data_IF_611987491526
#
_entry.id   IF_611987491526
#
_cell.length_a   1.000
_cell.length_b   1.000
_cell.length_c   1.000
_cell.angle_alpha   90.00
_cell.angle_beta   90.00
_cell.angle_gamma   90.00
#
_symmetry.space_group_name_H-M   'P 1'
#
loop_
_entity.id
_entity.type
_entity.pdbx_description
1 polymer ?
#
# COMPACT_ATOMS: atom_id res chain seq x y z
N UNK A 1 0.80 16.50 49.24
CA UNK A 1 -0.46 16.36 48.88
C UNK A 1 -0.19 16.59 47.45
N UNK A 2 -0.91 15.94 46.39
CA UNK A 2 -0.90 15.90 44.41
C UNK A 2 0.30 16.29 44.12
N UNK A 3 1.07 15.46 42.93
CA UNK A 3 0.21 14.46 42.17
C UNK A 3 -0.29 15.61 40.55
N UNK A 4 0.07 14.62 39.38
CA UNK A 4 -0.27 15.13 38.16
C UNK A 4 0.97 16.01 37.29
N UNK A 5 1.53 16.50 36.21
CA UNK A 5 1.23 15.94 34.69
C UNK A 5 2.69 14.80 34.45
N UNK A 6 2.70 13.97 33.31
CA UNK A 6 3.05 13.45 32.63
C UNK A 6 2.57 13.11 31.20
N UNK A 7 2.60 14.10 30.83
CA UNK A 7 2.42 14.86 29.34
C UNK A 7 3.42 15.19 28.21
N UNK A 8 4.52 15.45 28.61
CA UNK A 8 5.50 15.82 27.60
C UNK A 8 6.09 14.11 26.56
N UNK A 9 5.37 13.66 26.48
CA UNK A 9 6.19 12.21 26.04
C UNK A 9 5.29 11.44 24.71
N UNK A 10 4.51 12.38 24.10
CA UNK A 10 3.49 11.55 23.28
C UNK A 10 3.36 12.11 22.31
N UNK A 11 4.57 13.50 22.21
CA UNK A 11 4.76 13.97 20.78
C UNK A 11 5.83 13.45 19.72
N UNK A 12 6.91 12.87 20.34
CA UNK A 12 8.06 12.52 19.47
C UNK A 12 7.60 11.25 18.80
N UNK A 13 6.45 10.29 19.47
CA UNK A 13 5.74 8.94 18.73
C UNK A 13 4.93 9.17 17.38
N UNK A 14 4.22 10.46 17.18
CA UNK A 14 3.29 10.85 16.42
C UNK A 14 4.47 11.39 14.72
N UNK A 15 5.55 11.84 15.40
CA UNK A 15 6.08 12.28 13.84
C UNK A 15 6.84 11.28 13.28
N UNK A 16 7.41 10.10 13.85
CA UNK A 16 7.61 9.10 13.62
C UNK A 16 7.41 8.29 12.72
N UNK A 17 5.78 8.30 12.80
CA UNK A 17 4.51 7.62 12.21
C UNK A 17 3.98 8.75 10.67
N UNK A 18 4.43 9.78 10.87
CA UNK A 18 4.25 10.46 9.46
C UNK A 18 5.20 10.42 8.70
N UNK A 19 6.84 9.98 9.13
CA UNK A 19 7.76 10.04 8.73
C UNK A 19 8.08 8.10 7.34
N UNK A 20 7.40 7.35 8.08
CA UNK A 20 7.01 6.12 7.25
C UNK A 20 6.22 6.39 6.40
N UNK A 21 5.46 7.24 6.04
CA UNK A 21 4.33 7.46 4.58
C UNK A 21 4.89 7.87 3.31
N UNK A 22 6.33 7.87 3.65
CA UNK A 22 6.66 8.66 2.03
C UNK A 22 6.95 7.11 1.48
N UNK A 23 7.08 5.88 2.01
CA UNK A 23 6.94 4.20 1.54
C UNK A 23 5.91 3.74 1.46
N UNK A 24 5.23 4.02 2.68
CA UNK A 24 3.38 3.60 2.85
C UNK A 24 2.76 2.36 1.61
N UNK A 25 3.20 2.04 0.85
CA UNK A 25 2.55 1.14 -0.25
C UNK A 25 1.79 0.28 0.55
N UNK A 26 0.70 0.10 0.65
CA UNK A 26 -0.22 -1.67 1.23
C UNK A 26 0.74 -2.89 0.52
N UNK A 27 1.49 -4.16 0.60
CA UNK A 27 1.88 -4.79 0.42
C UNK A 27 0.47 -5.74 -0.15
N UNK A 28 0.24 -5.62 -1.70
CA UNK A 28 -0.26 -6.91 -2.05
C UNK A 28 0.39 -8.07 -2.97
N UNK A 29 -0.65 -9.05 -3.38
CA UNK A 29 0.14 -10.50 -3.85
C UNK A 29 -0.88 -10.30 -5.16
N UNK A 30 -0.69 -10.09 -6.64
CA UNK A 30 -1.96 -10.13 -7.50
C UNK A 30 -1.98 -11.23 -7.93
N UNK A 31 -3.21 -11.88 -7.99
CA UNK A 31 -3.79 -13.09 -8.06
C UNK A 31 -4.14 -13.59 -9.24
N UNK A 32 -4.04 -13.00 -10.36
CA UNK A 32 -4.80 -12.87 -11.61
C UNK A 32 -3.46 -12.21 -12.93
N UNK A 33 -3.17 -12.79 -13.84
CA UNK A 33 -2.31 -12.15 -15.05
C UNK A 33 -3.19 -10.80 -15.64
N UNK A 34 -2.82 -9.35 -15.43
CA UNK A 34 -3.35 -8.42 -16.00
C UNK A 34 -2.54 -7.88 -17.06
N UNK A 35 -2.98 -7.62 -17.93
CA UNK A 35 -1.92 -6.57 -19.16
C UNK A 35 -2.11 -5.37 -19.59
N UNK A 36 -1.81 -4.55 -19.40
CA UNK A 36 -1.94 -2.77 -19.62
C UNK A 36 -2.82 -2.66 -21.08
N UNK A 37 -4.33 -2.47 -20.64
CA UNK A 37 -4.85 -2.06 -21.52
C UNK A 37 -4.97 -0.54 -21.82
N UNK A 38 -4.62 0.47 -20.92
CA UNK A 38 -4.25 1.78 -21.30
C UNK A 38 -3.04 1.95 -20.71
N UNK A 39 -2.20 3.15 -21.36
CA UNK A 39 -1.13 4.01 -21.26
C UNK A 39 -0.69 4.40 -19.51
N UNK A 40 -1.81 4.21 -18.71
CA UNK A 40 -1.56 4.48 -17.56
C UNK A 40 -1.54 2.78 -16.54
N UNK A 41 -2.00 2.13 -16.91
CA UNK A 41 -2.15 0.84 -16.75
C UNK A 41 -0.83 0.11 -16.50
N UNK A 42 -0.82 -0.70 -15.13
CA UNK A 42 -0.22 -1.93 -14.98
C UNK A 42 0.17 -3.51 -15.40
N UNK A 43 0.68 -3.60 -16.78
CA UNK A 43 0.65 -4.81 -16.40
C UNK A 43 1.62 -5.67 -15.00
N UNK A 44 0.61 -6.85 -15.14
CA UNK A 44 1.07 -7.85 -13.61
C UNK A 44 1.12 -8.85 -14.19
N UNK A 45 1.96 -9.96 -13.45
CA UNK A 45 1.52 -11.58 -13.65
C UNK A 45 1.04 -12.08 -12.10
N UNK A 46 0.54 -13.15 -12.28
CA UNK A 46 -0.38 -13.63 -10.99
C UNK A 46 1.52 -13.93 -9.69
N UNK A 47 1.24 -13.68 -8.46
CA UNK A 47 1.76 -13.86 -7.90
C UNK A 47 3.32 -13.17 -7.55
N UNK A 48 2.88 -11.91 -8.46
CA UNK A 48 3.48 -10.37 -8.42
C UNK A 48 3.59 -9.83 -7.24
N UNK A 49 4.36 -9.16 -6.45
CA UNK A 49 4.07 -8.53 -4.81
C UNK A 49 4.31 -6.82 -6.27
N UNK A 50 3.06 -6.34 -5.26
CA UNK A 50 2.62 -4.86 -5.64
C UNK A 50 2.49 -4.38 -4.61
N UNK A 51 2.84 -2.50 -4.25
CA UNK A 51 3.09 -1.80 -3.17
C UNK A 51 1.64 -0.68 -3.93
N UNK A 52 0.26 -0.98 -2.94
CA UNK A 52 -0.49 0.00 -3.96
C UNK A 52 -1.00 0.85 -2.41
N UNK A 53 -0.97 2.06 -2.68
CA UNK A 53 -1.25 3.48 -1.47
C UNK A 53 -2.82 3.25 -1.40
N UNK A 54 -3.45 2.27 -0.57
CA UNK A 54 -4.79 2.49 0.01
C UNK A 54 -5.55 3.79 0.32
N UNK A 55 -4.96 4.73 0.87
CA UNK A 55 -5.51 5.82 1.54
C UNK A 55 -5.52 6.66 0.22
N UNK A 56 -4.80 6.86 -0.57
CA UNK A 56 -5.03 7.93 -1.82
C UNK A 56 -5.99 7.45 -3.26
N UNK A 57 -6.26 6.44 -3.27
CA UNK A 57 -7.27 5.60 -4.44
C UNK A 57 -8.08 6.61 -5.11
N UNK A 58 -7.97 7.51 -5.87
CA UNK A 58 -9.07 8.39 -6.72
C UNK A 58 -9.98 7.39 -7.80
N UNK A 59 -9.88 6.31 -7.96
CA UNK A 59 -10.46 5.61 -9.50
C UNK A 59 -11.23 4.30 -8.78
N UNK A 60 -12.13 4.36 -8.51
CA UNK A 60 -12.72 3.49 -7.61
C UNK A 60 -13.22 1.87 -8.37
N UNK A 61 -12.75 0.65 -8.84
CA UNK A 61 -12.58 -0.20 -8.89
C UNK A 61 -10.96 -0.61 -9.07
N UNK A 62 -10.22 0.29 -9.13
CA UNK A 62 -8.99 -0.12 -9.70
C UNK A 62 -8.10 0.79 -8.28
N UNK A 63 -6.54 -0.05 -8.49
CA UNK A 63 -5.56 0.26 -7.80
C UNK A 63 -4.40 0.81 -8.45
N UNK A 64 -3.82 2.17 -7.79
CA UNK A 64 -2.92 2.70 -8.69
C UNK A 64 -1.92 1.93 -7.63
N UNK A 65 -0.81 1.32 -8.10
CA UNK A 65 0.20 0.52 -7.97
C UNK A 65 1.23 0.50 -7.82
N UNK A 66 2.56 0.47 -7.49
CA UNK A 66 3.91 0.03 -7.98
C UNK A 66 4.05 -1.25 -7.85
N UNK A 67 4.78 -1.92 -9.57
CA UNK A 67 5.30 -3.19 -9.58
C UNK A 67 6.82 -3.34 -9.14
N UNK A 68 7.38 -3.41 -8.30
CA UNK A 68 8.86 -3.81 -7.90
C UNK A 68 10.21 -4.33 -9.30
N UNK A 69 9.20 -5.38 -9.80
CA UNK A 69 10.05 -6.31 -11.02
C UNK A 69 10.35 -5.29 -12.04
N UNK A 70 8.83 -4.35 -12.59
CA UNK A 70 9.35 -3.65 -13.92
C UNK A 70 9.90 -2.11 -13.48
N UNK A 71 10.01 -1.46 -11.93
CA UNK A 71 9.82 -0.12 -11.66
C UNK A 71 8.82 0.67 -12.07
N UNK A 72 7.54 0.08 -12.22
CA UNK A 72 6.50 1.10 -12.91
C UNK A 72 5.25 1.55 -12.23
N UNK A 73 5.03 2.32 -11.84
CA UNK A 73 3.00 2.94 -11.41
C UNK A 73 2.26 2.86 -12.70
N UNK A 74 1.13 2.00 -12.57
CA UNK A 74 0.12 2.25 -12.55
C UNK A 74 -1.19 1.73 -12.36
N UNK A 75 -2.34 2.24 -13.10
CA UNK A 75 -3.37 1.36 -12.64
C UNK A 75 -3.63 -0.16 -13.10
N UNK A 76 -4.29 -0.67 -11.80
CA UNK A 76 -4.56 -2.39 -11.97
C UNK A 76 -6.08 -2.21 -11.29
N UNK A 77 -6.60 -3.69 -11.81
CA UNK A 77 -8.01 -3.62 -10.97
C UNK A 77 -8.20 -3.99 -9.65
N UNK A 78 -8.72 -3.79 -8.81
CA UNK A 78 -8.31 -4.14 -7.25
C UNK A 78 -8.79 -5.58 -6.89
N UNK A 79 -9.98 -6.00 -7.79
CA UNK A 79 -10.36 -7.28 -7.28
C UNK A 79 -8.73 -8.32 -8.10
N UNK A 80 -8.03 -8.30 -8.55
CA UNK A 80 -6.65 -8.98 -9.05
C UNK A 80 -5.81 -8.54 -7.65
N UNK A 81 -5.85 -8.12 -6.84
CA UNK A 81 -4.76 -8.02 -5.80
C UNK A 81 -5.12 -8.17 -4.62
N UNK A 82 -4.78 -8.89 -3.58
CA UNK A 82 -5.19 -8.96 -2.08
C UNK A 82 -4.18 -8.86 -0.99
N UNK A 83 -4.31 -8.53 0.07
CA UNK A 83 -3.49 -8.45 1.17
C UNK A 83 -2.56 -10.23 0.81
N UNK A 84 -1.54 -10.01 1.50
CA UNK A 84 -0.88 -11.73 1.61
C UNK A 84 -1.34 -12.28 3.19
N UNK A 85 -1.86 -13.28 2.61
CA UNK A 85 -2.49 -13.96 3.64
C UNK A 85 -1.53 -14.09 4.76
N UNK A 86 -0.83 -14.14 5.71
CA UNK A 86 -0.62 -14.48 7.00
C UNK A 86 -1.44 -15.49 7.80
N UNK A 87 -1.52 -16.63 7.04
CA UNK A 87 -2.27 -17.66 8.28
C UNK A 87 -1.30 -17.69 9.33
N UNK A 88 -1.80 -17.02 10.45
CA UNK A 88 -0.91 -17.71 11.70
C UNK A 88 -0.90 -18.84 11.91
N UNK A 89 0.16 -20.08 12.15
CA UNK A 89 -0.10 -21.21 12.35
C UNK A 89 0.09 -21.55 14.14
#
# INVERSE_FOLDING_TARGET
AANVTADDRQSQQKDLRDFRDETNGTELVVLYDYKAQAPDDLSVKRADWIYADLGNQTVDGWLWAYAPKTRKYGFIPKAYARPPAMTSL
#
